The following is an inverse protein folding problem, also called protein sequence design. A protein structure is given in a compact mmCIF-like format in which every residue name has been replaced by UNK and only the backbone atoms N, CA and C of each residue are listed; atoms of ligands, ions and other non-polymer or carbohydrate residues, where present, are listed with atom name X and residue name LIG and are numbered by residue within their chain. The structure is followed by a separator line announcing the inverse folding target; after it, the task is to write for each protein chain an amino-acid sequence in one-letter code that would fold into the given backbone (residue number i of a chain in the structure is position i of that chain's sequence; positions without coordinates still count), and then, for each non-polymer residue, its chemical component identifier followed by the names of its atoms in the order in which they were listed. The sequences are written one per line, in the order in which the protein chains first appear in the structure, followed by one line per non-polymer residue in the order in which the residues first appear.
data_IF_980856552056
#
_entry.id   IF_980856552056
#
_cell.length_a   1.000
_cell.length_b   1.000
_cell.length_c   1.000
_cell.angle_alpha   90.00
_cell.angle_beta   90.00
_cell.angle_gamma   90.00
#
_symmetry.space_group_name_H-M   'P 1'
#
loop_
_entity.id
_entity.type
_entity.pdbx_description
1 polymer ?
#
# COMPACT_ATOMS: atom_id res chain seq x y z
N UNK A 1 5.91 20.00 11.00
CA UNK A 1 4.97 18.99 10.62
C UNK A 1 4.62 18.76 9.26
N UNK A 2 4.61 17.78 8.30
CA UNK A 2 4.37 17.62 6.96
C UNK A 2 2.50 18.03 6.96
N UNK A 3 2.32 17.81 7.25
CA UNK A 3 0.63 17.89 7.20
C UNK A 3 0.59 20.06 7.38
N UNK A 4 1.44 20.66 8.13
CA UNK A 4 1.40 22.23 8.34
C UNK A 4 1.50 22.47 6.89
N UNK A 5 2.95 22.40 6.57
CA UNK A 5 3.55 22.37 5.39
C UNK A 5 2.64 22.32 3.86
N UNK A 6 1.84 21.45 4.18
CA UNK A 6 0.62 21.04 2.89
C UNK A 6 -1.06 21.58 3.56
N UNK A 7 -1.14 22.52 4.11
CA UNK A 7 -2.13 22.80 4.83
C UNK A 7 -3.16 22.20 4.74
N UNK A 8 -2.85 21.04 6.06
CA UNK A 8 -3.70 19.72 6.01
C UNK A 8 -4.02 20.08 7.43
N UNK A 9 -5.55 19.66 7.77
CA UNK A 9 -5.93 19.51 9.05
C UNK A 9 -6.26 19.02 9.87
N UNK A 10 -5.01 17.77 9.46
CA UNK A 10 -4.72 16.12 10.29
C UNK A 10 -3.77 16.51 11.19
N UNK A 11 -3.88 15.20 11.94
CA UNK A 11 -3.36 14.82 13.71
C UNK A 11 -3.37 13.84 12.86
N UNK A 12 -1.95 12.75 13.90
CA UNK A 12 -1.29 11.97 14.07
C UNK A 12 -2.74 11.01 14.73
N UNK A 13 -3.60 9.86 14.31
CA UNK A 13 -4.44 9.07 14.40
C UNK A 13 -4.01 8.54 15.85
N UNK A 14 -5.11 8.06 16.92
CA UNK A 14 -4.17 7.15 18.12
C UNK A 14 -5.57 6.38 18.13
N UNK A 15 -4.68 4.71 18.44
CA UNK A 15 -5.73 3.88 18.46
C UNK A 15 -4.95 2.56 19.43
N UNK A 16 -5.27 1.64 20.21
CA UNK A 16 -5.35 0.82 21.26
C UNK A 16 -4.20 -0.20 20.22
N UNK A 17 -4.70 -0.42 19.14
CA UNK A 17 -4.15 -1.60 18.51
C UNK A 17 -3.20 -0.59 16.98
N UNK A 18 -2.84 0.50 17.43
CA UNK A 18 -1.99 0.91 16.15
C UNK A 18 -1.05 0.30 16.27
N UNK A 19 -0.39 0.05 16.92
CA UNK A 19 1.08 -0.53 16.60
C UNK A 19 1.11 -2.37 16.41
N UNK A 20 -0.08 -3.07 16.71
CA UNK A 20 -0.42 -4.26 16.15
C UNK A 20 -0.39 -3.60 14.38
N UNK A 21 -1.64 -2.83 14.30
CA UNK A 21 -1.83 -2.28 12.84
C UNK A 21 -0.74 -2.29 11.97
N UNK A 22 0.45 -1.62 12.40
CA UNK A 22 1.75 -0.91 11.77
C UNK A 22 2.36 -2.57 11.75
N UNK A 23 2.50 -3.48 12.35
CA UNK A 23 3.11 -4.83 12.52
C UNK A 23 2.20 -5.79 11.67
N UNK A 24 3.02 -6.25 10.54
CA UNK A 24 2.27 -7.73 9.45
C UNK A 24 2.63 -8.58 9.84
N UNK A 25 3.62 -8.75 10.57
CA UNK A 25 4.56 -9.86 10.93
C UNK A 25 3.75 -10.09 12.59
N UNK A 26 2.96 -8.98 13.39
CA UNK A 26 2.03 -9.54 14.52
C UNK A 26 0.56 -9.92 14.11
N UNK A 27 0.28 -9.63 13.10
CA UNK A 27 -1.62 -9.93 12.12
C UNK A 27 -2.08 -8.39 11.85
N UNK A 28 -0.86 -7.60 11.59
CA UNK A 28 -1.25 -6.26 11.16
C UNK A 28 -2.69 -5.64 11.42
N UNK A 29 -3.20 -5.08 10.23
CA UNK A 29 -4.76 -4.98 10.39
C UNK A 29 -5.06 -5.94 9.26
N UNK A 30 -6.60 -6.41 9.85
CA UNK A 30 -7.37 -7.78 9.07
C UNK A 30 -8.52 -7.66 9.32
N UNK A 31 -9.29 -8.24 7.92
CA UNK A 31 -10.53 -9.01 7.86
C UNK A 31 -10.69 -10.05 7.80
N UNK A 32 -11.84 -10.64 8.10
CA UNK A 32 -12.47 -12.03 7.64
C UNK A 32 -13.46 -11.88 6.78
N UNK A 33 -13.82 -11.61 5.42
CA UNK A 33 -14.39 -11.92 4.30
C UNK A 33 -14.93 -13.07 4.48
N UNK A 34 -16.58 -12.84 4.90
CA UNK A 34 -17.47 -14.12 5.38
C UNK A 34 -18.20 -14.52 4.27
N UNK A 35 -17.92 -13.76 3.14
CA UNK A 35 -18.38 -14.81 1.72
C UNK A 35 -17.62 -16.01 1.31
N UNK A 36 -16.00 -15.23 1.29
CA UNK A 36 -15.17 -16.27 0.57
C UNK A 36 -14.56 -16.91 1.31
N UNK A 37 -14.56 -16.42 2.87
CA UNK A 37 -13.87 -17.51 4.14
C UNK A 37 -12.15 -16.71 3.97
N UNK A 38 -11.91 -16.07 3.22
CA UNK A 38 -10.43 -15.38 2.84
C UNK A 38 -10.50 -14.52 3.81
N UNK A 39 -8.80 -14.36 4.73
CA UNK A 39 -8.79 -13.19 5.82
C UNK A 39 -7.78 -12.64 4.78
N UNK A 40 -8.00 -10.78 4.63
CA UNK A 40 -7.16 -10.01 4.04
C UNK A 40 -6.11 -9.32 5.08
N UNK A 41 -4.98 -9.24 5.35
CA UNK A 41 -4.47 -8.53 6.45
C UNK A 41 -3.01 -7.63 5.52
N UNK A 42 -2.79 -6.35 6.25
CA UNK A 42 -1.47 -6.17 6.17
C UNK A 42 -1.00 -5.53 7.41
N UNK A 43 0.40 -4.83 7.33
CA UNK A 43 0.93 -3.46 8.01
C UNK A 43 0.58 -2.12 7.35
N UNK A 44 -0.30 -1.38 8.26
CA UNK A 44 -0.22 0.26 7.54
C UNK A 44 0.70 1.01 8.57
N UNK A 45 1.70 1.61 7.43
CA UNK A 45 2.76 2.46 8.08
C UNK A 45 2.18 3.37 8.86
N UNK A 46 1.32 4.13 8.60
CA UNK A 46 0.09 5.58 9.44
C UNK A 46 -0.85 5.61 9.21
N UNK A 47 -1.32 6.24 10.15
CA UNK A 47 -2.96 6.97 10.27
C UNK A 47 -3.26 8.31 10.98
N UNK A 48 -3.73 8.90 10.04
CA UNK A 48 -4.16 10.30 10.16
C UNK A 48 -5.45 10.68 10.41
N UNK A 49 -5.92 10.98 11.13
CA UNK A 49 -7.09 11.61 11.28
C UNK A 49 -7.44 13.43 10.94
N UNK A 50 -8.45 13.52 10.27
CA UNK A 50 -8.81 15.01 9.44
C UNK A 50 -9.91 14.91 10.60
N UNK A 51 -9.75 16.70 10.58
CA UNK A 51 -10.22 17.21 12.19
C UNK A 51 -11.73 17.86 11.08
N UNK A 52 -11.59 18.34 10.05
CA UNK A 52 -12.79 18.46 9.29
C UNK A 52 -13.50 17.90 8.96
N UNK A 53 -13.21 17.05 8.60
CA UNK A 53 -13.75 15.33 7.69
C UNK A 53 -14.44 14.80 8.79
N UNK A 54 -13.76 14.79 9.66
CA UNK A 54 -13.98 13.96 11.23
C UNK A 54 -13.71 12.13 10.53
N UNK A 55 -12.59 12.04 9.61
CA UNK A 55 -12.21 10.88 9.13
C UNK A 55 -11.00 10.54 9.04
N UNK A 56 -10.63 8.98 9.10
CA UNK A 56 -9.39 8.23 8.68
C UNK A 56 -8.93 8.45 7.36
N UNK A 57 -7.43 8.90 7.85
CA UNK A 57 -6.72 8.61 6.29
C UNK A 57 -5.33 8.00 6.27
N UNK A 58 -5.20 7.00 5.78
CA UNK A 58 -4.22 6.16 5.34
C UNK A 58 -3.07 7.13 4.99
N UNK A 59 -1.83 6.64 5.63
CA UNK A 59 -0.57 7.51 4.22
C UNK A 59 0.38 6.07 4.60
N UNK A 60 1.28 5.97 3.75
CA UNK A 60 2.10 5.01 3.16
C UNK A 60 3.32 5.57 3.28
N UNK A 61 4.59 5.42 4.08
CA UNK A 61 5.56 5.98 4.17
C UNK A 61 6.50 5.10 2.69
N UNK A 62 6.68 5.69 1.69
CA UNK A 62 8.16 5.32 0.79
C UNK A 62 9.71 5.75 0.46
N UNK A 63 10.35 5.11 0.83
CA UNK A 63 11.31 5.86 0.42
C UNK A 63 12.07 5.10 -0.83
N UNK A 64 12.78 6.29 -1.65
CA UNK A 64 13.45 5.82 -3.05
C UNK A 64 14.31 6.90 -3.28
N UNK A 65 15.02 6.20 -3.96
CA UNK A 65 16.75 7.32 -4.72
C UNK A 65 16.24 7.77 -6.08
N UNK A 66 15.42 8.49 -6.76
CA UNK A 66 15.75 8.80 -8.30
C UNK A 66 16.41 9.94 -8.28
N UNK A 67 16.83 9.99 -10.22
CA UNK A 67 17.76 11.79 -10.15
C UNK A 67 16.29 12.52 -11.01
N UNK A 68 15.27 11.88 -11.16
CA UNK A 68 13.77 12.70 -11.62
C UNK A 68 12.98 13.17 -10.25
N UNK A 69 12.40 14.50 -10.73
CA UNK A 69 11.63 15.34 -9.53
C UNK A 69 10.57 14.03 -9.25
N UNK A 70 10.33 13.88 -8.14
CA UNK A 70 9.07 13.40 -7.46
C UNK A 70 7.85 14.53 -7.94
N UNK A 71 6.74 13.95 -8.81
CA UNK A 71 5.67 14.96 -8.60
C UNK A 71 4.11 14.04 -8.86
N UNK A 72 3.48 14.45 -8.32
CA UNK A 72 2.14 13.71 -8.49
C UNK A 72 1.58 12.83 -9.25
N UNK A 73 1.76 13.76 -10.89
CA UNK A 73 1.52 12.81 -11.95
C UNK A 73 2.69 12.11 -12.11
N UNK A 74 4.13 11.71 -11.72
CA UNK A 74 5.01 10.88 -12.36
C UNK A 74 5.08 10.09 -11.94
N UNK A 75 4.26 10.50 -10.37
CA UNK A 75 4.12 9.11 -9.03
C UNK A 75 3.24 8.22 -9.21
N UNK A 76 2.44 8.68 -10.16
CA UNK A 76 0.48 8.11 -10.26
C UNK A 76 0.58 7.40 -11.25
N UNK A 77 1.21 7.93 -12.04
CA UNK A 77 1.19 6.85 -13.71
C UNK A 77 2.27 5.76 -13.67
N UNK A 78 3.04 5.94 -13.11
CA UNK A 78 4.11 4.74 -13.26
C UNK A 78 3.63 2.97 -12.82
N UNK A 79 4.25 2.39 -13.37
CA UNK A 79 2.94 1.14 -13.61
C UNK A 79 3.86 0.41 -12.73
N UNK A 80 5.63 1.10 -12.26
CA UNK A 80 6.07 0.18 -11.21
C UNK A 80 5.47 0.75 -9.64
N UNK A 81 4.60 1.63 -9.57
CA UNK A 81 3.69 2.09 -8.44
C UNK A 81 2.58 1.30 -8.75
N UNK A 82 2.02 0.25 -9.09
CA UNK A 82 0.38 0.13 -9.50
C UNK A 82 0.55 -1.09 -7.65
N UNK A 83 1.29 -1.50 -7.72
CA UNK A 83 1.35 -2.75 -5.86
C UNK A 83 1.21 -1.69 -4.95
N UNK A 84 1.73 -0.27 -4.88
CA UNK A 84 1.33 0.32 -3.92
C UNK A 84 0.18 0.95 -3.85
N UNK A 85 -0.52 1.04 -4.94
CA UNK A 85 -1.96 1.62 -5.09
C UNK A 85 -2.62 0.68 -4.83
N UNK A 86 -2.54 -0.84 -4.94
CA UNK A 86 -3.72 -1.34 -4.68
C UNK A 86 -3.68 -2.17 -3.35
N UNK A 87 -1.69 -1.58 -2.41
CA UNK A 87 -1.67 -1.78 -1.00
C UNK A 87 -2.62 -0.76 -0.38
N UNK A 88 -2.61 0.45 -0.79
CA UNK A 88 -3.64 1.19 -0.36
C UNK A 88 -5.25 1.11 -0.21
N UNK A 89 -5.20 0.41 -1.42
CA UNK A 89 -6.94 0.63 -1.70
C UNK A 89 -6.78 -0.71 -0.66
N UNK A 90 -6.52 -1.73 -0.24
CA UNK A 90 -6.81 -2.93 0.40
C UNK A 90 -6.59 -2.78 1.99
N UNK A 91 -5.87 -1.43 2.36
CA UNK A 91 -5.58 -1.04 3.65
C UNK A 91 -7.17 -0.26 4.05
N UNK A 92 -7.07 0.49 2.89
CA UNK A 92 -8.51 1.41 3.30
C UNK A 92 -9.93 0.63 3.47
N UNK A 93 -10.12 -0.48 2.21
CA UNK A 93 -11.06 -1.19 2.40
C UNK A 93 -11.31 -2.03 3.90
N UNK A 94 -9.93 -2.70 4.21
CA UNK A 94 -10.00 -3.62 5.73
C UNK A 94 -10.69 -2.43 6.79
N UNK A 95 -9.65 -1.46 6.98
CA UNK A 95 -10.30 0.05 7.47
C UNK A 95 -12.02 0.09 8.03
N UNK A 96 -12.48 0.54 6.68
CA UNK A 96 -13.91 0.09 5.88
C UNK A 96 -15.04 -1.01 6.21
N UNK A 97 -14.57 -2.47 5.96
CA UNK A 97 -14.86 -3.09 6.50
C UNK A 97 -14.86 -3.30 8.46
N UNK A 98 -13.99 -2.80 8.98
CA UNK A 98 -13.76 -2.78 10.90
C UNK A 98 -14.86 -1.71 11.30
N UNK A 99 -15.63 -1.05 10.49
CA UNK A 99 -16.68 0.21 10.34
C UNK A 99 -16.10 1.46 11.46
N UNK A 100 -14.85 1.91 10.21
CA UNK A 100 -14.10 3.52 10.62
C UNK A 100 -14.56 3.89 9.24
N UNK A 101 -15.22 5.74 9.42
CA UNK A 101 -15.36 6.23 8.52
C UNK A 101 -13.71 6.23 8.04
N UNK A 102 -13.73 6.31 6.52
CA UNK A 102 -12.06 6.45 5.87
C UNK A 102 -12.09 7.11 5.03
N UNK A 103 -10.91 8.42 4.52
CA UNK A 103 -11.49 9.36 3.44
C UNK A 103 -11.38 8.64 2.61
N UNK A 104 -11.34 8.88 0.93
CA UNK A 104 -11.52 8.59 -0.39
C UNK A 104 -10.48 8.87 -0.77
N UNK A 105 -9.47 9.89 -0.35
CA UNK A 105 -8.16 10.24 -0.36
C UNK A 105 -7.57 9.70 0.84
N UNK A 106 -6.14 9.12 0.14
CA UNK A 106 -5.16 8.88 1.21
C UNK A 106 -3.91 9.43 0.88
N UNK A 107 -2.70 9.09 1.48
CA UNK A 107 -1.75 9.58 0.88
C UNK A 107 -0.38 8.69 1.10
N UNK A 108 0.38 9.40 -0.37
CA UNK A 108 1.79 8.15 -0.06
C UNK A 108 2.78 9.63 0.34
N UNK A 109 3.76 9.44 1.40
CA UNK A 109 4.47 10.18 1.63
C UNK A 109 6.00 9.57 1.07
N UNK A 110 6.25 10.12 0.36
CA UNK A 110 7.52 9.93 -0.45
C UNK A 110 8.92 10.78 -0.27
N UNK A 111 10.06 10.04 0.71
CA UNK A 111 10.93 10.46 0.61
C UNK A 111 11.69 9.75 -0.45
N UNK A 112 12.17 11.19 -0.78
CA UNK A 112 13.68 10.72 -2.12
C UNK A 112 15.03 11.20 -1.51
N UNK A 113 15.78 10.57 -1.88
CA UNK A 113 17.55 10.54 -1.27
C UNK A 113 17.74 11.05 -2.87
N UNK A 114 18.57 12.19 -2.55
CA UNK A 114 19.34 13.02 -3.81
C UNK A 114 20.63 12.10 -3.86
N UNK A 115 20.79 11.83 -4.99
CA UNK A 115 22.38 11.20 -5.98
C UNK A 115 22.62 12.04 -6.39
N UNK A 116 21.83 13.21 -6.73
CA UNK A 116 23.38 14.31 -8.13
C UNK A 116 23.85 15.25 -7.72
N UNK A 117 24.28 14.88 -6.30
CA UNK A 117 25.39 15.22 -5.67
C UNK A 117 26.96 15.48 -6.29
N UNK A 118 27.66 15.65 -6.14
CA UNK A 118 28.80 15.79 -7.15
C UNK A 118 29.84 14.55 -6.14
N UNK A 119 29.92 14.79 -4.59
CA UNK A 119 30.82 14.56 -3.91
C UNK A 119 28.79 13.60 -2.55
N UNK A 120 29.64 12.20 -2.09
CA UNK A 120 29.54 11.84 -0.83
C UNK A 120 29.88 12.78 -0.03
N UNK A 121 29.30 13.42 0.83
CA UNK A 121 30.13 14.04 1.87
C UNK A 121 29.60 13.34 3.31
N UNK A 122 29.48 12.20 3.29
CA UNK A 122 29.20 11.42 4.39
C UNK A 122 27.79 11.68 5.09
N UNK A 123 26.91 12.32 4.04
CA UNK A 123 25.15 13.03 3.80
C UNK A 123 24.25 12.12 2.93
N UNK A 124 23.51 12.11 3.20
CA UNK A 124 22.59 11.66 2.11
C UNK A 124 21.18 13.66 2.39
N UNK A 125 20.92 14.09 1.35
CA UNK A 125 19.66 15.21 1.60
C UNK A 125 18.76 14.49 1.07
N UNK A 126 17.39 14.40 1.73
CA UNK A 126 16.26 13.66 1.72
C UNK A 126 15.38 14.72 1.21
N UNK A 127 14.63 14.83 -0.02
CA UNK A 127 13.45 15.82 -0.75
C UNK A 127 11.89 15.30 0.03
N UNK A 128 11.04 15.22 0.48
CA UNK A 128 9.71 14.98 0.57
C UNK A 128 8.77 15.38 -0.18
N UNK A 129 7.82 14.52 -0.55
CA UNK A 129 6.71 14.84 -1.08
C UNK A 129 5.63 13.92 -0.91
N UNK A 130 4.64 14.96 -0.94
CA UNK A 130 2.89 14.35 -0.70
C UNK A 130 2.28 14.26 -1.13
N UNK A 131 1.86 13.22 -1.84
CA UNK A 131 0.99 12.31 -3.09
C UNK A 131 0.03 12.00 -2.77
N UNK A 132 -1.15 13.39 -2.94
CA UNK A 132 -2.78 12.45 -2.64
C UNK A 132 -2.93 11.63 -4.38
N UNK A 133 -3.92 10.27 -3.42
CA UNK A 133 -4.06 9.06 -4.17
C UNK A 133 -5.74 9.08 -3.71
N UNK A 134 -6.19 8.83 -5.12
CA UNK A 134 -7.75 8.66 -4.90
C UNK A 134 -8.20 7.11 -4.72
N UNK A 135 -8.77 6.76 -3.55
CA UNK A 135 -8.90 5.38 -3.48
C UNK A 135 -9.66 4.79 -4.38
N UNK A 136 -9.90 3.59 -4.44
CA UNK A 136 -10.36 2.73 -5.34
C UNK A 136 -10.93 1.37 -4.57
N UNK A 137 -11.48 1.01 -3.82
CA UNK A 137 -12.05 -0.54 -3.69
C UNK A 137 -13.08 -1.36 -4.16
N UNK A 138 -13.53 -0.91 -5.53
CA UNK A 138 -14.98 -1.51 -5.94
C UNK A 138 -13.70 -2.58 -6.90
N UNK A 139 -12.77 -2.73 -6.97
CA UNK A 139 -12.00 -4.25 -7.50
C UNK A 139 -11.66 -5.24 -6.42
N UNK A 140 -12.30 -5.05 -4.87
CA UNK A 140 -11.43 -5.66 -4.07
C UNK A 140 -12.13 -7.22 -3.73
N UNK A 141 -13.75 -6.89 -3.73
CA UNK A 141 -14.72 -7.89 -3.55
C UNK A 141 -14.87 -8.93 -4.63
N UNK A 142 -14.95 -8.53 -6.24
CA UNK A 142 -15.08 -9.79 -6.74
C UNK A 142 -13.70 -9.93 -6.94
N UNK A 143 -12.55 -9.23 -6.77
CA UNK A 143 -11.17 -10.16 -6.78
C UNK A 143 -11.24 -11.16 -5.54
N UNK A 144 -11.63 -11.01 -4.52
CA UNK A 144 -11.53 -11.89 -3.50
C UNK A 144 -12.57 -13.17 -4.08
N UNK A 145 -13.59 -12.74 -4.64
CA UNK A 145 -14.63 -13.97 -5.17
C UNK A 145 -13.20 -14.92 -6.64
N UNK A 146 -13.06 -14.27 -7.03
CA UNK A 146 -12.01 -14.95 -8.06
C UNK A 146 -10.82 -15.95 -7.79
N UNK A 147 -10.28 -15.20 -6.37
CA UNK A 147 -9.34 -15.93 -5.76
C UNK A 147 -10.33 -16.65 -4.85
N UNK A 148 -10.93 -17.22 -4.59
CA UNK A 148 -12.06 -18.31 -3.81
C UNK A 148 -12.17 -18.97 -4.96
N UNK A 149 -12.78 -18.88 -6.01
CA UNK A 149 -12.76 -19.64 -7.36
C UNK A 149 -11.80 -20.65 -7.70
N UNK A 150 -10.85 -20.01 -7.86
CA UNK A 150 -9.52 -20.46 -7.70
C UNK A 150 -9.11 -21.61 -7.00
N UNK A 151 -8.64 -20.87 -5.73
CA UNK A 151 -8.64 -21.82 -4.70
C UNK A 151 -9.18 -23.30 -4.80
N UNK A 152 -10.74 -23.17 -4.99
CA UNK A 152 -11.67 -24.01 -5.48
C UNK A 152 -11.25 -25.45 -5.94
N UNK A 153 -9.99 -25.16 -7.42
CA UNK A 153 -10.13 -26.03 -8.30
C UNK A 153 -9.39 -27.12 -7.52
N UNK A 154 -9.40 -27.90 -8.64
CA UNK A 154 -9.11 -29.43 -8.32
C UNK A 154 -7.81 -29.38 -8.69
N UNK A 155 -7.39 -29.24 -9.90
CA UNK A 155 -5.90 -28.71 -10.59
C UNK A 155 -5.40 -27.21 -10.17
N UNK A 156 -4.07 -26.50 -10.06
CA UNK A 156 -3.45 -25.53 -9.81
C UNK A 156 -4.33 -24.81 -12.12
N UNK A 157 -4.43 -23.11 -11.69
CA UNK A 157 -4.67 -22.72 -12.93
C UNK A 157 -3.52 -22.90 -14.13
N UNK A 158 -3.82 -22.86 -15.26
CA UNK A 158 -2.58 -22.57 -16.09
C UNK A 158 -1.34 -21.64 -15.64
N UNK A 159 -0.48 -21.85 -16.33
CA UNK A 159 0.88 -21.24 -15.61
C UNK A 159 0.52 -19.72 -16.44
N UNK A 160 0.71 -18.30 -16.09
CA UNK A 160 1.16 -17.21 -16.83
C UNK A 160 2.53 -17.62 -17.51
N UNK A 161 2.34 -17.60 -18.89
CA UNK A 161 3.64 -16.88 -19.56
C UNK A 161 4.56 -16.22 -19.57
N UNK A 162 4.44 -15.15 -18.51
CA UNK A 162 5.56 -14.09 -18.40
C UNK A 162 5.47 -14.23 -16.81
N UNK A 163 5.13 -15.49 -15.92
CA UNK A 163 5.30 -15.17 -14.80
C UNK A 163 7.19 -16.12 -14.69
N UNK A 164 7.63 -15.44 -13.56
CA UNK A 164 9.31 -15.59 -13.62
C UNK A 164 9.24 -16.57 -12.53
N UNK A 165 8.36 -16.33 -11.48
CA UNK A 165 8.55 -17.31 -10.34
C UNK A 165 7.76 -19.04 -10.57
N UNK A 166 6.97 -18.66 -11.58
CA UNK A 166 6.55 -20.23 -11.93
C UNK A 166 7.00 -20.39 -13.05
N UNK A 167 8.12 -19.59 -14.30
CA UNK A 167 9.39 -20.09 -14.55
C UNK A 167 10.72 -21.02 -14.10
N UNK A 168 10.90 -20.09 -13.15
CA UNK A 168 11.72 -20.57 -12.05
C UNK A 168 11.15 -22.26 -11.63
N UNK A 169 10.13 -22.77 -10.79
CA UNK A 169 9.71 -23.66 -10.56
C UNK A 169 9.84 -24.81 -11.58
N UNK A 170 9.34 -24.54 -12.93
CA UNK A 170 9.40 -25.32 -13.85
C UNK A 170 10.95 -25.72 -14.00
N UNK A 171 11.92 -24.68 -14.32
CA UNK A 171 13.40 -25.01 -14.50
C UNK A 171 13.80 -26.01 -13.52
N UNK A 172 13.44 -25.66 -11.92
CA UNK A 172 13.96 -26.23 -11.11
C UNK A 172 13.72 -28.14 -10.89
N UNK A 173 12.53 -28.59 -11.39
CA UNK A 173 11.97 -29.77 -11.66
C UNK A 173 12.76 -30.51 -12.54
N UNK A 174 13.33 -29.97 -13.21
CA UNK A 174 14.83 -30.45 -14.30
C UNK A 174 15.64 -31.13 -13.31
N UNK A 175 16.24 -30.65 -12.43
CA UNK A 175 17.46 -30.71 -10.85
C UNK A 175 16.95 -31.64 -10.20
N UNK A 176 16.12 -32.08 -10.07
CA UNK A 176 15.26 -33.42 -9.04
C UNK A 176 14.60 -34.76 -9.57
#
# INVERSE_FOLDING_TARGET
PIMVRNNLDFIPYQHKDLDVWRNSLKGGVSYLDKKTNLVIHGGIDDIWFDQKEKKLVVVDYKAQSSSYPVSIKSYLDSEWHLNYKLQMDIYVHILRKMNFDVSDISYFYVCNGEKTNNSFKNKIDFKTTLIPYKINTSWIEPKLIEMKEVLNLDSPPNIEPTCEKCAYLKGGKNFF
#
